data_IF_558851960708
#
_entry.id   IF_558851960708
#
_cell.length_a   1.000
_cell.length_b   1.000
_cell.length_c   1.000
_cell.angle_alpha   90.00
_cell.angle_beta   90.00
_cell.angle_gamma   90.00
#
_symmetry.space_group_name_H-M   'P 1'
#
loop_
_entity.id
_entity.type
_entity.pdbx_description
1 polymer ?
#
# COMPACT_ATOMS: atom_id res chain seq x y z
N UNK A 1 24.45 1.12 3.45
CA UNK A 1 23.58 0.10 3.91
C UNK A 1 22.89 -0.46 2.73
N UNK A 2 23.00 -1.92 2.69
CA UNK A 2 23.07 -2.70 1.59
C UNK A 2 21.51 -3.61 2.27
N UNK A 3 20.98 -3.42 1.21
CA UNK A 3 19.28 -4.26 1.41
C UNK A 3 19.15 -5.20 0.23
N UNK A 4 18.30 -6.47 0.84
CA UNK A 4 17.58 -7.27 0.30
C UNK A 4 16.28 -7.28 -0.26
N UNK A 5 16.14 -7.43 -1.26
CA UNK A 5 14.35 -7.16 -1.64
C UNK A 5 13.96 -9.30 -0.96
N UNK A 6 13.19 -9.58 -0.38
CA UNK A 6 13.11 -11.04 0.23
C UNK A 6 11.42 -11.30 -0.63
N UNK A 7 10.91 -10.27 -0.23
CA UNK A 7 9.53 -10.70 -1.10
C UNK A 7 8.31 -9.29 -1.62
N UNK A 8 7.90 -9.44 -2.60
CA UNK A 8 6.96 -8.37 -2.87
C UNK A 8 5.47 -8.81 -2.46
N UNK A 9 4.66 -7.74 -1.90
CA UNK A 9 3.36 -8.12 -1.04
C UNK A 9 2.46 -6.87 -1.94
N UNK A 10 1.20 -7.46 -1.63
CA UNK A 10 -0.10 -6.37 -1.65
C UNK A 10 -0.98 -6.29 -0.85
N UNK A 11 -1.64 -4.99 -0.67
CA UNK A 11 -2.56 -4.95 0.39
C UNK A 11 -3.52 -4.24 0.03
N UNK A 12 -5.01 -4.84 -0.13
CA UNK A 12 -6.15 -4.36 -0.85
C UNK A 12 -6.72 -3.27 0.49
N UNK A 13 -7.02 -2.03 0.26
CA UNK A 13 -8.13 -1.12 1.22
C UNK A 13 -9.49 -1.08 0.33
N UNK A 14 -11.00 -1.15 0.48
CA UNK A 14 -11.90 -1.62 0.20
C UNK A 14 -13.14 -0.56 0.97
N UNK A 15 -13.68 0.75 0.27
CA UNK A 15 -14.53 1.40 1.36
C UNK A 15 -15.10 2.64 0.93
N UNK A 16 -15.36 3.72 1.64
CA UNK A 16 -15.57 5.03 1.03
C UNK A 16 -14.49 5.47 1.27
N UNK A 17 -14.41 6.83 0.44
CA UNK A 17 -13.01 7.45 -0.32
C UNK A 17 -12.52 8.19 0.73
N UNK A 18 -13.02 8.98 1.34
CA UNK A 18 -12.25 9.33 2.97
C UNK A 18 -11.71 8.13 3.52
N UNK A 19 -12.62 6.73 4.22
CA UNK A 19 -11.93 5.83 4.91
C UNK A 19 -10.88 5.15 4.28
N UNK A 20 -10.84 5.00 2.96
CA UNK A 20 -9.75 3.99 1.94
C UNK A 20 -8.16 5.03 2.41
N UNK A 21 -8.72 6.44 2.21
CA UNK A 21 -7.43 7.46 1.90
C UNK A 21 -6.98 7.37 3.44
N UNK A 22 -7.70 7.47 4.52
CA UNK A 22 -6.90 7.62 5.99
C UNK A 22 -6.26 6.15 6.09
N UNK A 23 -7.03 4.97 5.69
CA UNK A 23 -6.32 3.55 5.97
C UNK A 23 -5.28 3.41 5.03
N UNK A 24 -4.80 3.94 3.53
CA UNK A 24 -4.15 4.01 3.38
C UNK A 24 -2.59 4.88 3.67
N UNK A 25 -3.25 5.71 3.82
CA UNK A 25 -2.37 7.22 4.53
C UNK A 25 -1.76 6.44 5.53
N UNK A 26 -2.44 5.70 6.70
CA UNK A 26 -1.68 4.69 7.71
C UNK A 26 -1.00 4.27 7.53
N UNK A 27 -1.47 3.39 6.51
CA UNK A 27 -0.28 1.80 6.29
C UNK A 27 0.84 2.40 5.34
N UNK A 28 0.56 3.51 4.37
CA UNK A 28 2.42 4.04 3.84
C UNK A 28 3.30 4.46 5.19
N UNK A 29 2.52 5.02 5.84
CA UNK A 29 3.43 5.84 7.11
C UNK A 29 4.26 4.45 7.83
N UNK A 30 3.66 3.41 8.07
CA UNK A 30 4.37 2.13 8.16
C UNK A 30 5.27 1.82 7.37
N UNK A 31 5.37 1.52 6.12
CA UNK A 31 6.70 1.38 5.61
C UNK A 31 7.75 2.93 5.06
N UNK A 32 8.74 1.62 5.66
CA UNK A 32 9.98 3.18 5.07
C UNK A 32 9.68 3.24 3.65
N UNK A 33 10.16 4.57 2.61
CA UNK A 33 10.71 4.83 1.69
C UNK A 33 10.92 3.15 0.55
N UNK A 34 11.90 2.70 1.55
CA UNK A 34 12.64 1.95 0.52
C UNK A 34 11.41 0.77 0.25
N UNK A 35 10.32 0.38 0.53
CA UNK A 35 9.95 -0.36 0.97
C UNK A 35 8.23 -0.13 -0.22
N UNK A 36 8.53 0.95 -0.39
CA UNK A 36 6.94 1.28 -1.56
C UNK A 36 7.44 1.08 -3.08
N UNK A 37 6.48 0.18 -3.83
CA UNK A 37 6.39 0.37 -5.31
C UNK A 37 5.12 0.78 -5.61
N UNK A 38 4.31 0.64 -5.50
CA UNK A 38 3.04 1.23 -6.39
C UNK A 38 1.78 1.27 -5.38
N UNK A 39 0.81 2.00 -5.92
CA UNK A 39 -0.50 1.98 -5.62
C UNK A 39 -1.83 2.33 -6.47
N UNK A 40 -2.33 1.70 -6.76
CA UNK A 40 -3.44 1.60 -7.81
C UNK A 40 -4.93 1.86 -6.94
N UNK A 41 -5.60 2.80 -7.06
CA UNK A 41 -6.91 3.70 -6.97
C UNK A 41 -7.83 2.94 -8.07
N UNK A 42 -9.06 2.78 -7.52
CA UNK A 42 -10.20 2.20 -8.30
C UNK A 42 -11.27 2.61 -7.95
N UNK A 43 -12.42 3.02 -8.45
CA UNK A 43 -14.00 2.84 -8.28
C UNK A 43 -14.92 1.83 -8.44
N UNK A 44 -15.53 1.69 -7.47
CA UNK A 44 -16.30 0.73 -7.35
C UNK A 44 -17.62 1.09 -7.67
N UNK A 45 -18.59 0.58 -7.97
CA UNK A 45 -20.27 0.77 -7.75
C UNK A 45 -20.30 1.23 -6.41
N UNK A 46 -21.48 2.34 -6.39
CA UNK A 46 -22.14 2.99 -5.52
C UNK A 46 -20.96 3.84 -4.57
N UNK A 47 -20.14 4.54 -5.35
CA UNK A 47 -18.90 5.76 -4.98
C UNK A 47 -18.11 4.79 -3.67
N UNK A 48 -18.14 3.43 -3.66
CA UNK A 48 -17.10 3.01 -2.90
C UNK A 48 -15.91 2.69 -3.65
N UNK A 49 -14.20 2.82 -3.17
CA UNK A 49 -13.31 2.72 -3.73
C UNK A 49 -12.52 1.74 -3.55
N UNK A 50 -11.57 1.12 -4.28
CA UNK A 50 -10.60 -0.23 -3.98
C UNK A 50 -9.60 0.75 -3.91
N UNK A 51 -8.44 0.20 -3.15
CA UNK A 51 -7.29 0.98 -3.33
C UNK A 51 -5.85 -0.13 -2.56
N UNK A 52 -5.39 -0.49 -4.05
CA UNK A 52 -4.29 -1.61 -4.24
C UNK A 52 -3.08 -1.29 -3.92
N UNK A 53 -2.41 -1.45 -2.89
CA UNK A 53 -1.30 -1.07 -2.49
C UNK A 53 -0.03 -2.37 -2.72
N UNK A 54 1.08 -2.01 -3.31
CA UNK A 54 2.30 -3.10 -3.77
C UNK A 54 3.57 -2.60 -2.37
N UNK A 55 4.16 -3.28 -2.13
CA UNK A 55 4.99 -2.62 -1.36
C UNK A 55 6.32 -4.20 -1.08
N UNK A 56 7.67 -3.86 -0.70
CA UNK A 56 8.47 -4.89 -0.86
C UNK A 56 8.87 -4.55 0.66
N UNK A 57 9.13 -6.43 1.11
CA UNK A 57 9.61 -6.87 2.22
C UNK A 57 11.16 -6.19 2.14
N UNK A 58 12.03 -5.60 2.63
CA UNK A 58 13.49 -5.78 2.62
C UNK A 58 14.20 -6.30 4.00
N UNK A 59 14.99 -7.06 3.66
CA UNK A 59 16.00 -7.20 4.72
C UNK A 59 17.13 -6.45 4.97
N UNK A 60 17.95 -5.84 5.76
CA UNK A 60 19.31 -5.57 6.28
C UNK A 60 20.08 -6.83 5.92
N UNK A 61 21.38 -6.56 5.27
CA UNK A 61 22.00 -7.34 4.97
C UNK A 61 23.31 -7.07 6.23
#
# INVERSE_FOLDING_TARGET
MEFTVRKVRTKIFTGSPNDVEEQVNVFLNTLDQMNFVDIKVTTLDGGIISAVVVYKVVQKL
#
